data_IF_007304223458
#
_entry.id   IF_007304223458
#
_cell.length_a   1.000
_cell.length_b   1.000
_cell.length_c   1.000
_cell.angle_alpha   90.00
_cell.angle_beta   90.00
_cell.angle_gamma   90.00
#
_symmetry.space_group_name_H-M   'P 1'
#
loop_
_entity.id
_entity.type
_entity.pdbx_description
1 polymer ?
#
# COMPACT_ATOMS: atom_id res chain seq x y z
N UNK A 1 18.27 17.39 0.06
CA UNK A 1 17.58 17.96 0.94
C UNK A 1 17.39 17.36 2.19
N UNK A 2 17.70 17.37 3.52
CA UNK A 2 17.69 16.12 4.90
C UNK A 2 16.34 16.20 5.11
N UNK A 3 16.17 14.84 4.82
CA UNK A 3 14.62 14.06 5.52
C UNK A 3 14.04 14.05 7.05
N UNK A 4 13.78 15.34 6.65
CA UNK A 4 12.28 15.78 8.08
C UNK A 4 11.82 14.57 8.62
N UNK A 5 11.56 13.34 9.04
CA UNK A 5 11.00 12.33 9.41
C UNK A 5 12.24 11.82 9.89
N UNK A 6 13.62 11.96 9.97
CA UNK A 6 14.33 11.18 10.60
C UNK A 6 15.02 11.83 11.73
N UNK A 7 15.95 11.46 12.42
CA UNK A 7 16.53 12.03 13.32
C UNK A 7 17.83 12.27 12.88
N UNK A 8 18.29 13.65 13.39
CA UNK A 8 19.59 14.23 12.76
C UNK A 8 21.14 13.85 12.31
N UNK A 9 20.86 12.79 13.44
CA UNK A 9 22.26 12.10 13.99
C UNK A 9 22.24 10.47 13.29
N UNK A 10 21.11 10.30 12.99
CA UNK A 10 20.75 8.82 12.71
C UNK A 10 20.02 8.66 11.47
N UNK A 11 20.17 7.13 11.11
CA UNK A 11 19.17 7.09 10.25
C UNK A 11 17.90 6.01 10.66
N UNK A 12 16.77 6.67 10.98
CA UNK A 12 16.38 6.23 12.14
C UNK A 12 14.85 7.47 11.96
N UNK A 13 13.54 6.64 11.72
CA UNK A 13 12.76 7.82 11.79
C UNK A 13 11.90 8.30 12.93
N UNK A 14 11.94 9.41 13.36
CA UNK A 14 11.35 10.19 14.34
C UNK A 14 10.20 9.44 15.11
N UNK A 15 10.22 8.71 16.08
CA UNK A 15 9.00 8.07 16.85
C UNK A 15 8.29 8.46 18.33
N UNK A 16 7.25 8.51 18.50
CA UNK A 16 6.58 9.20 20.15
C UNK A 16 7.22 8.11 21.26
N UNK A 17 7.77 7.19 20.99
CA UNK A 17 8.82 6.54 21.74
C UNK A 17 9.85 6.89 22.12
N UNK A 18 10.48 7.77 21.29
CA UNK A 18 12.42 8.08 21.30
C UNK A 18 13.32 7.09 20.82
N UNK A 19 12.53 5.82 20.55
CA UNK A 19 13.04 4.66 20.04
C UNK A 19 14.72 4.79 18.84
N UNK A 20 16.09 5.19 19.10
CA UNK A 20 16.76 4.84 18.44
C UNK A 20 17.84 3.97 17.91
N UNK A 21 17.19 2.68 18.26
CA UNK A 21 17.75 1.46 17.83
C UNK A 21 16.45 0.92 16.50
N UNK A 22 16.91 0.53 15.58
CA UNK A 22 16.42 0.29 14.38
C UNK A 22 15.49 -1.13 14.53
N UNK A 23 15.95 -2.51 15.07
CA UNK A 23 15.65 -3.53 15.51
C UNK A 23 14.47 -3.54 16.61
N UNK A 24 14.42 -2.48 17.83
CA UNK A 24 13.48 -2.23 18.59
C UNK A 24 12.54 -1.47 17.94
N UNK A 25 13.02 -0.92 16.92
CA UNK A 25 11.89 0.44 16.48
C UNK A 25 10.94 -0.71 15.74
N UNK A 26 11.32 -1.51 14.95
CA UNK A 26 10.79 -2.38 14.10
C UNK A 26 10.30 -3.34 14.54
N UNK A 27 10.22 -3.73 15.81
CA UNK A 27 9.57 -5.15 16.52
C UNK A 27 8.30 -4.42 17.24
N UNK A 28 8.79 -3.05 17.78
CA UNK A 28 7.60 -2.07 18.19
C UNK A 28 6.71 -1.82 17.50
N UNK A 29 6.62 -1.20 16.54
CA UNK A 29 6.27 -1.24 14.89
C UNK A 29 5.31 -2.24 14.89
N UNK A 30 5.83 -3.43 14.64
CA UNK A 30 4.86 -4.69 13.98
C UNK A 30 3.85 -4.78 15.17
N UNK A 31 4.22 -5.00 16.47
CA UNK A 31 3.77 -5.25 17.51
C UNK A 31 2.05 -4.23 17.51
N UNK A 32 1.91 -3.14 17.49
CA UNK A 32 1.32 -2.14 17.31
C UNK A 32 0.21 -2.44 16.19
N UNK A 33 1.63 -1.89 15.16
CA UNK A 33 0.74 -2.10 13.91
C UNK A 33 -0.24 -3.04 13.93
N UNK A 34 0.00 -4.58 13.80
CA UNK A 34 -0.81 -5.59 13.75
C UNK A 34 -1.82 -5.51 14.45
N UNK A 35 -1.96 -4.89 16.51
CA UNK A 35 -3.24 -4.71 16.88
C UNK A 35 -4.30 -3.63 16.30
N UNK A 36 -3.89 -2.76 15.83
CA UNK A 36 -4.47 -1.80 14.65
C UNK A 36 -5.43 -2.06 13.65
N UNK A 37 -4.25 -2.81 12.88
CA UNK A 37 -5.03 -3.52 11.88
C UNK A 37 -5.97 -4.40 12.25
N UNK A 38 -5.76 -5.96 13.13
CA UNK A 38 -7.12 -6.39 13.27
C UNK A 38 -7.81 -5.46 14.10
N UNK A 39 -8.14 -4.47 15.00
CA UNK A 39 -9.22 -4.03 15.12
C UNK A 39 -9.64 -2.85 13.68
N UNK A 40 -9.14 -2.48 13.11
CA UNK A 40 -9.88 -2.54 12.12
C UNK A 40 -10.32 -3.12 11.21
N UNK A 41 -10.38 -4.68 11.06
CA UNK A 41 -10.72 -5.13 10.33
C UNK A 41 -12.60 -5.61 10.82
N UNK A 42 -12.10 -5.57 12.06
CA UNK A 42 -13.87 -5.27 12.46
C UNK A 42 -14.48 -3.74 12.38
N UNK A 43 -13.79 -3.07 11.97
CA UNK A 43 -15.39 -2.13 11.76
C UNK A 43 -15.86 -2.12 10.43
N UNK A 44 -16.85 -1.42 10.17
CA UNK A 44 -17.56 -1.19 8.89
C UNK A 44 -17.89 0.35 8.34
N UNK A 45 -16.98 0.73 7.20
CA UNK A 45 -17.15 1.69 6.85
C UNK A 45 -17.85 2.09 5.80
N UNK A 46 -18.47 3.06 5.36
CA UNK A 46 -19.56 3.49 4.47
C UNK A 46 -18.68 4.21 3.31
N UNK A 47 -17.65 5.24 4.16
CA UNK A 47 -17.61 5.79 2.94
C UNK A 47 -15.69 5.48 2.59
N UNK A 48 -15.11 5.77 1.55
CA UNK A 48 -14.19 5.03 0.70
C UNK A 48 -13.74 6.48 0.05
N UNK A 49 -13.13 7.17 1.03
CA UNK A 49 -12.28 8.64 0.07
C UNK A 49 -10.82 9.11 1.00
N UNK A 50 -10.02 9.73 0.08
CA UNK A 50 -8.67 10.63 0.38
C UNK A 50 -8.94 10.40 1.99
N UNK A 51 -10.01 10.73 2.99
CA UNK A 51 -9.95 11.16 4.41
C UNK A 51 -9.91 9.95 4.92
N UNK A 52 -10.13 8.62 4.16
CA UNK A 52 -10.66 7.50 5.01
C UNK A 52 -9.48 6.88 4.84
N UNK A 53 -8.77 7.10 3.70
CA UNK A 53 -7.25 6.17 3.56
C UNK A 53 -6.42 7.11 4.86
N UNK A 54 -6.53 8.63 4.98
CA UNK A 54 -5.80 8.72 5.87
C UNK A 54 -5.90 8.41 7.17
N UNK A 55 -7.68 8.68 7.37
CA UNK A 55 -7.63 7.68 9.01
C UNK A 55 -7.42 6.65 9.50
N UNK A 56 -7.36 5.85 8.37
CA UNK A 56 -6.96 3.99 8.36
C UNK A 56 -5.10 4.39 8.54
N UNK A 57 -4.82 5.03 7.83
CA UNK A 57 -2.74 5.24 8.44
C UNK A 57 -3.20 5.80 9.54
N UNK A 58 -3.54 6.35 10.39
CA UNK A 58 -3.54 7.43 11.64
C UNK A 58 -3.87 6.10 12.52
N UNK A 59 -4.90 5.59 12.46
CA UNK A 59 -5.21 4.17 13.01
C UNK A 59 -4.32 3.50 13.40
N UNK A 60 -3.54 3.01 12.48
CA UNK A 60 -2.17 1.84 12.09
C UNK A 60 -0.79 2.42 12.87
N UNK A 61 -0.71 3.64 12.98
CA UNK A 61 0.86 4.35 13.07
C UNK A 61 0.73 5.43 14.31
N UNK A 62 -0.46 6.03 14.36
CA UNK A 62 -0.49 7.32 15.62
C UNK A 62 -0.01 6.88 16.91
N UNK A 63 0.09 5.67 17.25
CA UNK A 63 0.57 5.35 18.57
C UNK A 63 2.42 5.39 17.98
N UNK A 64 2.78 5.22 17.15
CA UNK A 64 4.30 5.34 16.87
C UNK A 64 4.74 6.61 16.33
N UNK A 65 4.40 7.10 15.20
CA UNK A 65 4.40 8.63 14.52
C UNK A 65 3.92 9.90 14.48
N UNK A 66 3.71 10.93 14.90
CA UNK A 66 3.51 11.93 15.08
C UNK A 66 2.69 12.94 14.03
N UNK A 67 3.23 12.28 12.61
CA UNK A 67 2.90 12.80 11.02
C UNK A 67 2.24 11.61 10.87
N UNK A 68 1.21 10.25 11.35
CA UNK A 68 0.77 9.44 10.71
C UNK A 68 -0.69 10.11 10.67
N UNK A 69 -1.26 9.89 9.36
CA UNK A 69 -2.23 9.96 8.75
C UNK A 69 -2.01 11.14 7.72
N UNK A 70 -1.04 12.06 7.64
CA UNK A 70 -0.02 13.13 6.61
C UNK A 70 0.42 12.53 5.87
N UNK A 71 0.45 13.12 4.49
CA UNK A 71 0.68 12.96 3.67
C UNK A 71 2.38 13.41 3.47
N UNK A 72 3.13 12.46 3.14
CA UNK A 72 4.78 12.98 2.92
C UNK A 72 4.75 14.17 2.21
N UNK A 73 6.00 15.16 2.20
CA UNK A 73 6.21 16.16 2.06
C UNK A 73 7.81 15.87 1.02
N UNK A 74 7.87 15.25 1.32
CA UNK A 74 9.46 14.87 0.54
C UNK A 74 9.29 13.40 -0.64
N UNK A 75 10.28 13.70 -1.49
CA UNK A 75 10.19 12.61 -2.46
C UNK A 75 10.85 11.40 -1.64
N UNK A 76 10.56 10.73 -2.41
CA UNK A 76 11.26 9.18 -2.10
C UNK A 76 10.86 8.03 -3.37
N UNK A 77 12.45 7.77 -2.69
CA UNK A 77 12.71 6.26 -3.90
C UNK A 77 12.66 5.02 -2.66
N UNK A 78 12.72 3.89 -3.09
CA UNK A 78 12.37 2.31 -2.41
C UNK A 78 13.26 1.75 -3.25
N UNK A 79 14.54 0.98 -3.54
CA UNK A 79 14.97 0.04 -3.77
C UNK A 79 14.01 -1.32 -3.80
N UNK A 80 13.59 -2.07 -5.03
CA UNK A 80 12.79 -3.35 -4.99
C UNK A 80 13.24 -3.85 -6.05
N UNK A 81 14.26 -5.18 -4.92
CA UNK A 81 14.67 -6.36 -5.50
C UNK A 81 13.66 -7.36 -6.42
N UNK A 82 12.48 -7.47 -6.79
CA UNK A 82 12.04 -7.97 -7.86
C UNK A 82 12.73 -6.74 -9.25
N UNK A 83 12.17 -5.96 -8.92
CA UNK A 83 12.80 -4.90 -10.02
C UNK A 83 14.10 -4.92 -10.44
N UNK A 84 15.60 -6.13 -9.99
CA UNK A 84 16.62 -6.04 -9.86
C UNK A 84 17.53 -4.86 -9.80
N UNK A 85 16.94 -3.99 -8.30
CA UNK A 85 17.52 -2.91 -7.91
C UNK A 85 16.98 -1.03 -8.53
N UNK A 86 15.97 -1.46 -9.24
CA UNK A 86 15.24 -0.52 -9.46
C UNK A 86 14.14 -0.28 -8.77
N UNK A 87 13.59 1.25 -9.29
CA UNK A 87 12.76 1.84 -8.00
C UNK A 87 11.34 1.53 -8.63
N UNK A 88 10.22 1.81 -7.89
CA UNK A 88 8.72 2.53 -8.48
C UNK A 88 8.99 4.40 -8.10
N UNK A 89 8.26 4.37 -9.20
CA UNK A 89 7.90 6.11 -9.72
C UNK A 89 7.04 6.31 -8.71
N UNK A 90 7.24 7.12 -7.28
CA UNK A 90 6.30 7.67 -6.52
C UNK A 90 5.58 8.81 -7.16
N UNK A 91 4.47 8.99 -6.62
CA UNK A 91 4.11 10.87 -6.97
C UNK A 91 5.04 11.60 -6.24
N UNK A 92 4.44 12.98 -6.99
CA UNK A 92 5.37 13.87 -6.01
C UNK A 92 4.93 14.44 -5.15
N UNK A 93 5.07 14.65 -4.14
CA UNK A 93 4.29 15.05 -2.48
C UNK A 93 3.11 16.38 -3.01
N UNK A 94 3.72 16.74 -4.14
CA UNK A 94 2.52 17.83 -4.74
C UNK A 94 1.04 17.76 -5.37
N UNK A 95 1.60 16.64 -5.75
CA UNK A 95 0.69 16.02 -7.04
C UNK A 95 -0.27 15.04 -5.40
N UNK A 96 0.42 14.54 -4.77
CA UNK A 96 -0.40 13.20 -3.95
C UNK A 96 -1.79 12.91 -3.98
N UNK A 97 -2.47 14.17 -3.37
CA UNK A 97 -3.84 14.66 -3.24
C UNK A 97 -4.72 14.56 -4.42
N UNK A 98 -4.36 15.04 -5.10
CA UNK A 98 -4.65 15.30 -6.69
C UNK A 98 -4.66 13.65 -7.43
N UNK A 99 -4.10 13.01 -7.14
CA UNK A 99 -4.42 11.67 -7.63
C UNK A 99 -4.84 10.69 -6.98
N UNK A 100 -4.60 11.22 -5.49
CA UNK A 100 -5.66 10.27 -4.91
C UNK A 100 -7.22 10.57 -5.30
N UNK A 101 -7.58 11.83 -5.06
CA UNK A 101 -8.83 12.18 -5.08
C UNK A 101 -9.37 11.86 -6.33
N UNK A 102 -8.01 11.69 -7.52
CA UNK A 102 -8.64 10.96 -8.92
C UNK A 102 -9.13 9.48 -8.82
N UNK A 103 -8.16 8.91 -8.03
CA UNK A 103 -8.74 7.66 -7.95
C UNK A 103 -9.98 7.26 -6.82
N UNK A 104 -10.31 8.15 -6.02
CA UNK A 104 -11.47 7.89 -5.42
C UNK A 104 -12.74 8.09 -5.72
N UNK A 105 -12.35 8.94 -7.46
CA UNK A 105 -13.66 8.78 -7.95
C UNK A 105 -14.02 7.50 -8.80
N UNK A 106 -13.09 6.85 -8.88
CA UNK A 106 -13.35 5.26 -9.47
C UNK A 106 -13.54 4.20 -8.25
N UNK A 107 -13.09 4.41 -7.28
CA UNK A 107 -13.73 3.57 -6.20
C UNK A 107 -15.15 4.21 -6.06
N UNK A 108 -15.95 5.23 -5.72
CA UNK A 108 -16.99 5.71 -5.89
C UNK A 108 -18.13 4.91 -7.13
N UNK A 109 -17.24 4.60 -8.40
CA UNK A 109 -17.91 3.72 -9.58
C UNK A 109 -18.20 2.26 -9.05
N UNK A 110 -17.92 1.92 -8.36
CA UNK A 110 -17.33 0.23 -7.96
C UNK A 110 -18.72 -0.07 -7.31
N UNK A 111 -19.55 -1.12 -8.12
CA UNK A 111 -20.44 -1.64 -7.49
C UNK A 111 -20.35 -3.53 -7.75
N UNK A 112 -20.92 -3.98 -6.74
CA UNK A 112 -21.08 -5.39 -7.34
C UNK A 112 -22.38 -5.63 -7.50
N UNK A 113 -22.53 -6.90 -8.33
CA UNK A 113 -23.93 -7.24 -9.01
C UNK A 113 -23.33 -8.95 -8.99
N UNK A 114 -24.47 -9.77 -9.33
CA UNK A 114 -24.35 -11.37 -8.99
C UNK A 114 -23.67 -11.64 -9.97
N UNK A 115 -23.44 -10.73 -11.17
CA UNK A 115 -23.07 -11.16 -12.31
C UNK A 115 -21.29 -10.84 -12.72
N UNK A 116 -21.20 -9.56 -11.99
CA UNK A 116 -19.71 -9.09 -12.72
C UNK A 116 -18.86 -9.36 -10.95
N UNK A 117 -18.69 -9.90 -10.47
CA UNK A 117 -17.57 -10.23 -9.61
C UNK A 117 -15.99 -10.28 -10.06
N UNK A 118 -15.90 -10.73 -11.37
CA UNK A 118 -14.16 -10.70 -11.52
C UNK A 118 -14.09 -9.76 -11.94
N UNK A 119 -14.87 -8.61 -12.66
CA UNK A 119 -14.67 -7.21 -13.05
C UNK A 119 -14.38 -6.45 -11.86
N UNK A 120 -15.00 -6.35 -10.99
CA UNK A 120 -15.16 -5.85 -9.92
C UNK A 120 -13.51 -5.88 -8.99
N UNK A 121 -13.26 -7.13 -8.97
CA UNK A 121 -12.02 -7.92 -8.23
C UNK A 121 -11.23 -7.24 -9.21
N UNK A 122 -11.24 -7.39 -10.58
CA UNK A 122 -9.53 -6.77 -11.18
C UNK A 122 -9.75 -5.25 -11.31
N UNK A 123 -11.02 -3.87 -11.30
CA UNK A 123 -11.10 -3.21 -10.63
C UNK A 123 -10.36 -2.66 -9.45
N UNK A 124 -10.63 -3.60 -8.40
CA UNK A 124 -9.96 -3.22 -7.53
C UNK A 124 -9.12 -2.93 -6.81
N UNK A 125 -8.08 -4.35 -7.98
CA UNK A 125 -6.68 -4.24 -7.77
C UNK A 125 -6.25 -3.34 -8.24
N UNK A 126 -6.28 -2.80 -9.67
CA UNK A 126 -5.77 -1.97 -10.13
C UNK A 126 -6.35 -0.45 -9.54
N UNK A 127 -7.20 -0.07 -8.33
CA UNK A 127 -7.19 0.79 -8.15
C UNK A 127 -6.04 1.07 -6.75
N UNK A 128 -6.36 -0.41 -5.94
CA UNK A 128 -5.19 -0.45 -4.81
C UNK A 128 -3.85 -0.42 -5.41
N UNK A 129 -3.36 -0.96 -6.42
CA UNK A 129 -1.85 -0.72 -7.31
C UNK A 129 -1.50 0.87 -7.21
N UNK A 130 -2.43 1.75 -7.66
CA UNK A 130 -2.27 2.74 -7.96
C UNK A 130 -2.32 3.65 -6.56
N UNK A 131 -3.07 3.53 -5.78
CA UNK A 131 -2.90 4.26 -4.25
C UNK A 131 -1.29 3.42 -4.06
N UNK A 132 -1.14 2.05 -4.07
CA UNK A 132 -0.08 2.10 -3.38
C UNK A 132 1.16 2.84 -4.08
N UNK A 133 1.07 2.78 -5.68
CA UNK A 133 2.04 3.88 -6.74
C UNK A 133 2.33 5.11 -6.05
N UNK A 134 0.97 5.55 -5.71
CA UNK A 134 1.05 7.00 -5.11
C UNK A 134 1.86 7.32 -4.23
N UNK A 135 1.76 6.28 -3.40
CA UNK A 135 2.95 6.33 -2.02
C UNK A 135 2.16 7.30 -1.23
N UNK A 136 1.30 7.92 -0.71
CA UNK A 136 1.46 9.27 -0.03
C UNK A 136 1.92 9.50 1.34
N UNK A 137 2.45 8.19 2.30
CA UNK A 137 3.08 8.58 3.41
C UNK A 137 4.43 8.24 3.78
N UNK A 138 4.87 8.98 4.63
CA UNK A 138 6.37 8.33 4.77
C UNK A 138 6.77 7.35 4.74
N UNK A 139 6.07 6.23 5.50
CA UNK A 139 5.87 4.81 5.64
C UNK A 139 4.91 4.33 5.60
N UNK A 140 4.75 3.56 5.88
CA UNK A 140 3.63 2.16 5.88
C UNK A 140 2.22 1.92 4.91
N UNK A 141 3.11 2.76 3.62
CA UNK A 141 1.82 2.47 2.58
C UNK A 141 1.05 1.28 2.16
N UNK A 142 1.88 0.26 2.74
CA UNK A 142 1.56 -1.36 1.89
C UNK A 142 0.75 -1.27 2.98
N UNK A 143 0.74 -1.77 4.53
CA UNK A 143 -0.35 -1.79 5.44
C UNK A 143 -1.92 -0.87 5.40
N UNK A 144 -1.24 0.46 4.78
CA UNK A 144 -2.61 1.06 4.91
C UNK A 144 -3.75 0.65 3.76
N UNK A 145 -2.62 0.73 2.69
CA UNK A 145 -3.55 0.15 1.31
C UNK A 145 -4.04 -1.38 1.58
N UNK A 146 -3.26 -2.35 1.92
CA UNK A 146 -4.29 -3.58 2.60
C UNK A 146 -5.44 -3.43 3.32
N UNK A 147 -5.57 -2.64 4.23
CA UNK A 147 -6.58 -2.44 5.33
C UNK A 147 -7.60 -1.82 4.53
N UNK A 148 -6.95 -0.78 3.67
CA UNK A 148 -7.94 0.19 2.80
C UNK A 148 -8.56 -0.92 1.81
N UNK A 149 -8.18 -1.55 1.25
CA UNK A 149 -8.79 -2.59 -0.06
C UNK A 149 -9.61 -4.01 0.96
N UNK A 150 -9.23 -4.51 2.00
CA UNK A 150 -9.84 -5.37 2.80
C UNK A 150 -11.70 -4.89 3.16
N UNK A 151 -11.17 -3.61 4.01
CA UNK A 151 -12.24 -2.85 3.99
C UNK A 151 -13.37 -2.52 2.97
N UNK A 152 -12.94 -2.01 2.09
CA UNK A 152 -13.87 -1.67 0.87
C UNK A 152 -13.97 -3.25 -0.12
N UNK A 153 -13.24 -4.09 0.10
CA UNK A 153 -13.96 -5.46 -0.64
C UNK A 153 -15.15 -5.78 0.57
N UNK A 154 -15.06 -6.05 1.87
CA UNK A 154 -16.12 -5.85 2.48
C UNK A 154 -17.55 -5.00 2.34
N UNK A 155 -16.92 -3.75 2.22
CA UNK A 155 -18.37 -2.60 1.87
C UNK A 155 -19.55 -3.53 0.73
N UNK A 156 -17.98 -3.99 -0.35
CA UNK A 156 -18.29 -4.39 -1.90
C UNK A 156 -19.82 -5.84 -1.44
N UNK A 157 -19.42 -6.19 -0.06
CA UNK A 157 -20.07 -7.68 -0.10
C UNK A 157 -19.20 -8.80 -0.05
N UNK A 158 -18.08 -8.46 -0.66
CA UNK A 158 -16.97 -9.66 -0.53
C UNK A 158 -16.72 -10.52 0.92
N UNK A 159 -16.43 -11.47 0.90
CA UNK A 159 -16.08 -12.23 2.20
C UNK A 159 -14.25 -12.25 1.81
N UNK A 160 -13.57 -11.80 2.62
CA UNK A 160 -12.38 -11.95 2.79
C UNK A 160 -11.86 -12.35 4.00
N UNK A 161 -10.84 -13.12 3.78
CA UNK A 161 -10.37 -13.57 5.05
C UNK A 161 -8.50 -13.32 4.59
N UNK A 162 -8.60 -11.90 6.04
CA UNK A 162 -7.67 -11.02 5.99
C UNK A 162 -6.42 -11.75 6.74
N UNK A 163 -6.07 -12.81 6.88
CA UNK A 163 -4.94 -13.52 7.65
C UNK A 163 -4.10 -14.00 6.34
N UNK A 164 -4.56 -14.53 5.29
CA UNK A 164 -3.84 -14.83 4.03
C UNK A 164 -3.13 -13.39 3.62
N UNK A 165 -3.39 -11.70 3.66
CA UNK A 165 -2.43 -11.21 3.82
C UNK A 165 -1.62 -10.74 4.72
N UNK A 166 -1.14 -11.21 5.92
CA UNK A 166 -0.18 -11.43 6.78
C UNK A 166 0.99 -12.37 6.10
N UNK A 167 0.33 -13.66 6.01
CA UNK A 167 0.95 -14.62 5.75
C UNK A 167 1.62 -14.72 4.48
N UNK A 168 1.19 -14.07 3.24
CA UNK A 168 1.70 -13.66 2.34
C UNK A 168 1.77 -11.93 1.58
N UNK A 169 2.75 -11.04 2.97
CA UNK A 169 2.65 -9.87 2.97
C UNK A 169 3.93 -9.97 1.93
N UNK A 170 5.07 -10.87 1.64
CA UNK A 170 6.09 -10.10 0.92
C UNK A 170 5.24 -10.60 -0.39
N UNK A 171 4.65 -11.52 -0.79
CA UNK A 171 4.32 -11.83 -1.81
C UNK A 171 3.19 -10.29 -2.80
N UNK A 172 2.31 -10.14 -1.93
CA UNK A 172 1.61 -8.98 -1.90
C UNK A 172 1.90 -7.83 -2.08
N UNK A 173 3.34 -7.46 -1.59
CA UNK A 173 4.14 -6.19 -1.45
C UNK A 173 4.74 -6.49 -3.20
N UNK A 174 5.53 -7.30 -3.46
CA UNK A 174 6.03 -7.74 -4.53
C UNK A 174 4.66 -7.59 -5.80
N UNK A 175 3.90 -8.20 -5.60
CA UNK A 175 2.55 -8.01 -6.84
C UNK A 175 2.05 -6.25 -6.76
N UNK A 176 1.99 -5.91 -5.94
CA UNK A 176 1.93 -4.28 -5.71
C UNK A 176 3.33 -3.53 -6.51
N UNK A 177 4.93 -3.85 -5.92
CA UNK A 177 5.61 -3.16 -7.27
C UNK A 177 5.53 -3.82 -8.32
N UNK A 178 4.90 -5.24 -8.91
CA UNK A 178 5.06 -5.46 -10.79
C UNK A 178 3.41 -4.75 -11.34
N UNK A 179 2.65 -4.47 -10.57
CA UNK A 179 1.24 -3.58 -10.73
C UNK A 179 1.62 -2.19 -11.11
N UNK A 180 2.31 -1.97 -10.31
CA UNK A 180 2.72 -0.32 -10.61
C UNK A 180 3.82 0.33 -11.69
N UNK A 181 4.30 -0.91 -12.21
CA UNK A 181 5.09 -0.68 -13.50
C UNK A 181 3.93 -0.39 -14.90
N UNK A 182 2.95 -0.73 -14.70
CA UNK A 182 2.37 -0.63 -15.65
C UNK A 182 1.61 0.69 -16.13
N UNK A 183 1.44 1.13 -14.72
CA UNK A 183 0.60 2.58 -14.38
C UNK A 183 1.65 4.04 -14.45
N UNK A 184 2.97 3.45 -14.92
CA UNK A 184 3.90 5.05 -15.36
C UNK A 184 4.01 4.85 -17.05
N UNK A 185 3.13 6.64 -16.97
CA UNK A 185 2.65 7.19 -18.60
C UNK A 185 4.39 7.26 -19.10
N UNK A 186 5.37 7.03 -18.74
CA UNK A 186 6.29 7.21 -19.57
C UNK A 186 7.32 6.13 -20.02
N UNK A 187 6.99 5.26 -19.74
CA UNK A 187 7.17 3.71 -19.63
C UNK A 187 6.43 2.23 -20.30
N UNK A 188 5.13 2.72 -20.15
CA UNK A 188 4.07 1.86 -20.53
C UNK A 188 4.08 1.29 -21.58
N UNK A 189 4.61 1.78 -22.79
CA UNK A 189 4.60 1.02 -24.20
C UNK A 189 5.65 0.57 -24.52
N UNK A 190 6.75 -0.21 -23.19
CA UNK A 190 7.22 -0.90 -23.25
C UNK A 190 7.59 -1.95 -21.92
N UNK A 191 6.24 -1.76 -21.08
CA UNK A 191 5.96 -2.95 -20.21
C UNK A 191 4.47 -3.19 -19.98
N UNK A 192 3.54 -2.41 -21.12
CA UNK A 192 2.57 -3.32 -20.91
C UNK A 192 2.21 -4.65 -21.32
N UNK A 193 2.95 -4.96 -22.21
CA UNK A 193 2.78 -6.80 -22.36
C UNK A 193 3.60 -7.76 -21.07
N UNK A 194 4.53 -7.10 -20.26
CA UNK A 194 5.61 -7.62 -19.35
C UNK A 194 4.86 -8.21 -17.96
N UNK A 195 4.04 -5.99 -17.80
CA UNK A 195 3.36 -6.34 -16.19
C UNK A 195 2.17 -7.50 -16.38
N UNK A 196 1.02 -7.26 -17.82
CA UNK A 196 0.42 -8.19 -17.34
C UNK A 196 0.75 -9.79 -17.61
N UNK A 197 1.74 -9.82 -18.18
CA UNK A 197 2.05 -11.42 -18.22
C UNK A 197 2.86 -12.03 -16.76
N UNK A 198 3.23 -11.31 -15.98
CA UNK A 198 4.26 -11.43 -14.82
C UNK A 198 3.11 -11.54 -13.96
N UNK A 199 2.09 -10.38 -13.88
CA UNK A 199 1.08 -10.52 -12.88
C UNK A 199 0.13 -11.47 -12.92
N UNK A 200 0.01 -12.45 -14.08
CA UNK A 200 -0.51 -13.41 -14.23
C UNK A 200 -0.13 -14.71 -14.32
N UNK A 201 1.99 -14.88 -14.26
CA UNK A 201 2.44 -15.67 -13.81
C UNK A 201 2.61 -16.27 -12.37
N UNK A 202 2.47 -14.55 -11.97
CA UNK A 202 2.59 -14.40 -10.05
C UNK A 202 1.36 -15.55 -9.52
N UNK A 203 -0.25 -15.15 -10.21
CA UNK A 203 -0.84 -15.07 -9.28
C UNK A 203 -1.32 -16.83 -10.03
N UNK A 204 -0.84 -17.20 -10.85
CA UNK A 204 -1.01 -18.82 -11.33
C UNK A 204 0.18 -19.99 -11.03
N UNK A 205 1.65 -19.08 -10.78
CA UNK A 205 2.42 -19.96 -9.68
C UNK A 205 3.09 -19.45 -8.79
N UNK A 206 2.46 -19.23 -7.91
CA UNK A 206 2.90 -18.47 -6.56
C UNK A 206 4.18 -19.34 -5.71
N UNK A 207 4.32 -20.51 -6.26
CA UNK A 207 5.34 -21.59 -5.33
C UNK A 207 6.26 -21.98 -6.26
N UNK A 208 6.52 -21.13 -7.23
CA UNK A 208 8.22 -20.81 -8.19
C UNK A 208 9.33 -19.99 -7.42
N UNK A 209 8.58 -18.81 -7.96
CA UNK A 209 9.34 -17.44 -7.20
C UNK A 209 9.86 -17.66 -5.29
N UNK A 210 9.17 -18.60 -4.64
CA UNK A 210 9.74 -18.71 -3.26
C UNK A 210 11.23 -19.58 -2.78
N UNK A 211 11.58 -20.60 -3.96
CA UNK A 211 12.57 -21.46 -3.88
C UNK A 211 13.76 -20.82 -4.02
N UNK A 212 14.03 -19.89 -4.04
CA UNK A 212 15.29 -19.16 -4.35
C UNK A 212 15.63 -18.27 -3.47
N UNK A 213 15.68 -18.74 -2.14
CA UNK A 213 16.74 -17.52 -1.04
C UNK A 213 16.41 -18.48 -0.06
#
# INVERSE_FOLDING_TARGET
MKDPYLYDDIDILKNLANIKDRDLLSRAEADITNLSMLALYNQAYKVFDTKTLQDIHLNIFGQIYDWAGEFRTIQIAKYEDVLGGDTVRYTFPKQIKKELDAVMKEVKKLKRTENNDSNVVFRLERIIATIWQIHPFREGNTRACIVFAVLLAKHLGFEVNHELFKTHSAYLRNALVWASQGTSSTVAGKYESIGEYKVKDYVERPHEYVKDK
#
